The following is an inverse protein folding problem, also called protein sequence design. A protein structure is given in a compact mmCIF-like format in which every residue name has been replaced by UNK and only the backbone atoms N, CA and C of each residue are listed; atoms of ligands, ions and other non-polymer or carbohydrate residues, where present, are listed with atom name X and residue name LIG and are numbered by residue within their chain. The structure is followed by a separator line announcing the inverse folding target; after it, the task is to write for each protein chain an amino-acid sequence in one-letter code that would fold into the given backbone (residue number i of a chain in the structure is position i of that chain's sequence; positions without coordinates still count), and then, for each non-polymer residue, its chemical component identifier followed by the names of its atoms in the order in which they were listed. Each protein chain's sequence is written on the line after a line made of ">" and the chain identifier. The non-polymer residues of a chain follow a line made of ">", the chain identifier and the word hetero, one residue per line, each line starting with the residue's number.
data_IF_412009925978
#
_entry.id   IF_412009925978
#
_cell.length_a   1.000
_cell.length_b   1.000
_cell.length_c   1.000
_cell.angle_alpha   90.00
_cell.angle_beta   90.00
_cell.angle_gamma   90.00
#
_symmetry.space_group_name_H-M   'P 1'
#
loop_
_entity.id
_entity.type
_entity.pdbx_description
1 polymer ?
#
# COMPACT_ATOMS: atom_id res chain seq x y z
N UNK A 1 22.33 -2.50 2.26
CA UNK A 1 21.16 -1.67 1.77
C UNK A 1 20.30 -2.51 0.59
N UNK A 2 21.48 -2.98 -0.06
CA UNK A 2 20.46 -3.52 -1.69
C UNK A 2 19.77 -4.73 -0.83
N UNK A 3 19.87 -5.84 0.13
CA UNK A 3 18.58 -6.72 0.56
C UNK A 3 17.45 -6.21 1.50
N UNK A 4 17.74 -5.42 1.88
CA UNK A 4 16.42 -4.45 2.35
C UNK A 4 15.66 -4.09 0.88
N UNK A 5 16.51 -2.66 0.11
CA UNK A 5 15.71 -2.43 -0.67
C UNK A 5 15.04 -3.73 -1.46
N UNK A 6 15.78 -4.62 -1.53
CA UNK A 6 15.60 -5.79 -2.58
C UNK A 6 13.78 -6.17 -2.01
N UNK A 7 13.76 -6.14 -0.41
CA UNK A 7 11.98 -6.84 0.02
C UNK A 7 11.14 -5.93 0.23
N UNK A 8 11.99 -4.41 0.43
CA UNK A 8 10.88 -3.35 0.29
C UNK A 8 10.03 -2.81 -1.54
N UNK A 9 11.14 -3.26 -2.21
CA UNK A 9 10.56 -3.45 -3.43
C UNK A 9 9.10 -4.88 -3.64
N UNK A 10 9.73 -5.62 -3.06
CA UNK A 10 8.59 -6.80 -2.91
C UNK A 10 7.42 -6.32 -2.49
N UNK A 11 7.11 -6.07 -0.98
CA UNK A 11 6.12 -5.69 -0.11
C UNK A 11 5.36 -4.50 -0.77
N UNK A 12 6.09 -3.28 -1.96
CA UNK A 12 5.29 -2.45 -2.41
C UNK A 12 4.40 -3.31 -3.44
N UNK A 13 4.95 -4.12 -4.19
CA UNK A 13 4.90 -4.65 -5.06
C UNK A 13 3.28 -5.59 -4.67
N UNK A 14 3.70 -6.06 -3.46
CA UNK A 14 2.16 -6.89 -3.17
C UNK A 14 1.34 -6.26 -2.28
N UNK A 15 1.74 -4.37 -1.58
CA UNK A 15 0.69 -3.72 -1.37
C UNK A 15 -0.38 -2.75 -2.74
N UNK A 16 0.28 -2.78 -3.86
CA UNK A 16 -0.05 -2.71 -5.25
C UNK A 16 -1.01 -3.53 -5.78
N UNK A 17 -1.00 -4.72 -5.61
CA UNK A 17 -2.03 -5.67 -5.94
C UNK A 17 -2.99 -5.76 -5.01
N UNK A 18 -2.89 -5.47 -3.38
CA UNK A 18 -3.83 -5.65 -2.78
C UNK A 18 -4.54 -4.38 -2.73
N UNK A 19 -4.39 -3.06 -3.29
CA UNK A 19 -4.68 -2.11 -3.73
C UNK A 19 -5.99 -2.20 -4.96
N UNK A 20 -5.07 -3.18 -6.27
CA UNK A 20 -6.28 -2.86 -6.86
C UNK A 20 -7.41 -4.27 -6.51
N UNK A 21 -7.20 -5.18 -5.75
CA UNK A 21 -8.22 -6.11 -5.70
C UNK A 21 -9.22 -4.95 -4.26
N UNK A 22 -8.36 -4.23 -3.74
CA UNK A 22 -9.80 -3.12 -2.43
C UNK A 22 -10.24 -2.57 -3.98
N UNK A 23 -9.85 -1.73 -4.35
CA UNK A 23 -10.49 -1.00 -5.36
C UNK A 23 -11.74 -1.95 -5.89
N UNK A 24 -11.51 -3.26 -6.63
CA UNK A 24 -12.86 -4.05 -7.14
C UNK A 24 -13.57 -4.22 -6.04
N UNK A 25 -13.67 -4.70 -4.86
CA UNK A 25 -14.43 -4.59 -3.73
C UNK A 25 -15.11 -3.36 -3.38
N UNK A 26 -14.52 -2.61 -3.04
CA UNK A 26 -14.87 -0.74 -2.79
C UNK A 26 -16.71 -1.03 -3.06
N UNK A 27 -16.60 -0.57 -4.19
CA UNK A 27 -17.97 -0.08 -5.10
C UNK A 27 -19.16 -1.35 -4.32
N UNK A 28 -18.70 -2.42 -4.31
CA UNK A 28 -19.69 -3.64 -3.44
C UNK A 28 -20.15 -3.71 -2.02
N UNK A 29 -18.92 -3.53 -1.35
CA UNK A 29 -18.94 -3.76 0.18
C UNK A 29 -18.08 -2.64 0.84
N UNK A 30 -18.29 -1.29 0.61
CA UNK A 30 -18.25 0.23 1.27
C UNK A 30 -18.26 -0.09 2.84
N UNK A 31 -19.80 -0.62 2.62
CA UNK A 31 -20.23 -0.29 4.08
C UNK A 31 -19.31 -1.01 5.00
N UNK A 32 -19.15 -2.75 4.32
CA UNK A 32 -18.44 -3.37 5.42
C UNK A 32 -17.00 -3.23 5.73
N UNK A 33 -16.59 -2.48 4.78
CA UNK A 33 -14.70 -2.03 4.46
C UNK A 33 -14.86 -0.69 5.43
N UNK A 34 -16.02 0.07 5.68
CA UNK A 34 -15.83 1.31 6.16
C UNK A 34 -15.70 0.68 8.02
N UNK A 35 -16.84 0.21 8.18
CA UNK A 35 -16.97 -0.48 9.50
C UNK A 35 -15.75 -1.04 9.63
N UNK A 36 -15.02 -2.40 9.32
CA UNK A 36 -14.22 -3.17 9.83
C UNK A 36 -12.30 -2.03 9.54
N UNK A 37 -12.31 -1.37 8.42
CA UNK A 37 -11.35 -0.67 7.93
C UNK A 37 -10.26 -0.04 9.25
N UNK A 38 -9.48 -0.72 9.65
CA UNK A 38 -8.50 -0.19 10.57
C UNK A 38 -7.13 0.78 10.42
N UNK A 39 -6.57 0.84 9.58
CA UNK A 39 -5.83 1.56 8.85
C UNK A 39 -6.00 3.51 9.27
N UNK A 40 -5.70 3.81 9.65
CA UNK A 40 -5.52 5.74 10.09
C UNK A 40 -5.91 6.06 8.79
N UNK A 41 -5.14 6.08 7.52
CA UNK A 41 -4.88 6.19 6.35
C UNK A 41 -5.18 5.34 5.02
N UNK A 42 -6.14 6.23 4.22
CA UNK A 42 -6.60 5.19 3.43
C UNK A 42 -5.57 3.95 2.32
N UNK A 43 -5.87 3.41 1.74
CA UNK A 43 -5.04 2.16 1.38
C UNK A 43 -4.38 2.74 0.33
N UNK A 44 -4.68 3.33 -0.48
CA UNK A 44 -3.85 4.45 -1.72
C UNK A 44 -2.88 5.05 -1.06
N UNK A 45 -3.38 5.94 -0.16
CA UNK A 45 -2.31 6.92 0.44
C UNK A 45 -1.04 6.30 1.28
N UNK A 46 -1.41 5.37 1.94
CA UNK A 46 -0.39 3.84 2.38
C UNK A 46 0.52 3.22 1.18
N UNK A 47 0.11 3.02 0.29
CA UNK A 47 1.00 2.58 -1.12
C UNK A 47 1.51 3.89 -1.38
N UNK A 48 1.21 5.26 -1.74
CA UNK A 48 1.98 6.18 -1.90
C UNK A 48 2.98 6.29 -1.08
N UNK A 49 2.83 6.68 0.55
CA UNK A 49 3.56 7.08 1.23
C UNK A 49 4.91 5.81 1.21
N UNK A 50 4.76 4.69 0.92
CA UNK A 50 5.79 3.73 1.25
C UNK A 50 6.58 3.51 -0.51
N UNK A 51 5.79 4.54 -1.40
CA UNK A 51 6.63 4.34 -2.80
C UNK A 51 7.53 5.46 -1.84
N UNK A 52 6.79 6.66 -2.13
CA UNK A 52 8.06 7.71 -1.46
C UNK A 52 9.10 7.48 -0.43
N UNK A 53 8.99 6.77 0.22
CA UNK A 53 9.65 6.29 1.49
C UNK A 53 10.83 5.66 0.97
N UNK A 54 10.50 4.89 -0.20
CA UNK A 54 11.11 3.60 -0.90
C UNK A 54 12.46 4.72 -1.93
N UNK A 55 12.07 6.01 -2.47
CA UNK A 55 12.73 6.46 -2.96
C UNK A 55 13.64 7.56 -2.09
N UNK A 56 13.03 8.12 -0.95
CA UNK A 56 14.02 8.89 -0.20
C UNK A 56 15.19 7.80 0.18
N UNK A 57 14.85 6.33 0.36
CA UNK A 57 16.12 5.76 1.39
C UNK A 57 17.32 5.58 -0.11
N UNK A 58 16.76 5.18 -1.41
CA UNK A 58 17.49 5.28 -2.92
C UNK A 58 18.19 6.37 -2.61
N UNK A 59 17.83 7.70 -2.53
CA UNK A 59 18.58 8.97 -2.63
C UNK A 59 19.65 9.34 -1.32
N UNK A 60 19.74 8.60 -0.12
CA UNK A 60 20.79 8.70 0.52
C UNK A 60 21.63 7.17 0.23
#
# INVERSE_FOLDING_TARGET
>A
MEAFMMVLDKVIDSMIKLEAEWERIENTHSDYLDEHYRLSSDWRETVHQMMEWRNQIREE
#
